data_IF_574402207081
#
_entry.id   IF_574402207081
#
_cell.length_a   1.000
_cell.length_b   1.000
_cell.length_c   1.000
_cell.angle_alpha   90.00
_cell.angle_beta   90.00
_cell.angle_gamma   90.00
#
_symmetry.space_group_name_H-M   'P 1'
#
loop_
_entity.id
_entity.type
_entity.pdbx_description
1 polymer ?
#
# COMPACT_ATOMS: atom_id res chain seq x y z
N UNK A 1 14.31 77.24 4.03
CA UNK A 1 14.72 75.63 3.28
C UNK A 1 13.16 74.49 4.52
N UNK A 2 11.99 75.17 4.80
CA UNK A 2 11.32 74.07 5.15
C UNK A 2 10.58 72.71 4.65
N UNK A 3 10.37 73.53 3.56
CA UNK A 3 9.63 72.50 2.53
C UNK A 3 9.81 71.74 1.72
N UNK A 4 11.12 71.18 1.60
CA UNK A 4 12.65 70.42 0.71
C UNK A 4 12.40 68.80 2.28
N UNK A 5 11.73 68.63 3.15
CA UNK A 5 12.47 68.00 3.99
C UNK A 5 10.95 67.48 4.41
N UNK A 6 9.77 68.19 4.47
CA UNK A 6 8.27 67.45 4.45
C UNK A 6 7.33 66.67 2.95
N UNK A 7 8.64 66.81 1.92
CA UNK A 7 8.30 66.69 0.89
C UNK A 7 9.27 65.39 0.62
N UNK A 8 10.27 65.12 1.39
CA UNK A 8 11.42 64.42 1.13
C UNK A 8 10.56 62.77 1.81
N UNK A 9 10.05 63.48 3.08
CA UNK A 9 9.16 62.46 4.22
C UNK A 9 8.27 62.24 3.97
N UNK A 10 7.51 62.70 3.53
CA UNK A 10 5.83 62.00 2.72
C UNK A 10 6.29 61.37 1.56
N UNK A 11 7.13 61.75 0.25
CA UNK A 11 7.98 60.75 -0.38
C UNK A 11 8.16 59.10 -0.35
N UNK A 12 8.53 58.67 0.94
CA UNK A 12 9.86 58.14 1.93
C UNK A 12 8.01 57.22 2.22
N UNK A 13 7.69 58.20 3.06
CA UNK A 13 6.59 57.56 4.42
C UNK A 13 5.23 56.68 3.22
N UNK A 14 4.69 57.34 2.02
CA UNK A 14 3.75 56.63 1.37
C UNK A 14 4.00 55.36 0.40
N UNK A 15 5.58 55.35 -0.23
CA UNK A 15 5.51 53.55 -0.76
C UNK A 15 5.73 53.05 0.51
N UNK A 16 6.50 53.48 1.51
CA UNK A 16 6.75 52.24 2.89
C UNK A 16 5.37 51.73 3.47
N UNK A 17 4.35 52.46 3.96
CA UNK A 17 2.71 52.32 3.89
C UNK A 17 2.17 51.59 3.50
N UNK A 18 2.13 51.80 1.92
CA UNK A 18 1.76 51.21 1.17
C UNK A 18 2.22 49.60 1.15
N UNK A 19 3.94 49.69 1.15
CA UNK A 19 4.43 48.48 0.84
C UNK A 19 4.29 47.20 2.23
N UNK A 20 4.10 48.08 3.54
CA UNK A 20 3.19 47.40 4.69
C UNK A 20 2.18 47.23 4.81
N UNK A 21 0.96 47.52 4.07
CA UNK A 21 -0.69 47.24 3.46
C UNK A 21 -0.66 45.85 2.25
N UNK A 22 0.65 45.83 1.53
CA UNK A 22 0.37 44.61 0.86
C UNK A 22 1.36 43.01 1.22
N UNK A 23 1.64 43.17 2.42
CA UNK A 23 1.85 41.99 3.38
C UNK A 23 0.31 41.52 3.86
N UNK A 24 -0.33 40.76 3.22
CA UNK A 24 -1.17 39.66 3.51
C UNK A 24 -0.50 38.49 4.27
N UNK A 25 -0.62 37.96 5.96
CA UNK A 25 -0.69 37.20 6.38
C UNK A 25 -1.38 35.88 5.63
N UNK A 26 -0.09 35.62 4.64
CA UNK A 26 -0.76 34.09 4.34
C UNK A 26 -1.16 33.45 5.77
N UNK A 27 -2.45 32.98 5.92
CA UNK A 27 -3.44 32.45 6.89
C UNK A 27 -2.78 30.95 6.26
N UNK A 28 -1.80 30.30 6.74
CA UNK A 28 -1.53 28.92 6.22
C UNK A 28 -2.89 28.41 6.95
N UNK A 29 -3.97 28.04 6.13
CA UNK A 29 -5.01 27.24 7.11
C UNK A 29 -3.93 26.10 7.85
N UNK A 30 -3.70 25.93 9.00
CA UNK A 30 -3.80 25.18 9.78
C UNK A 30 -4.25 23.91 9.77
N UNK A 31 -3.62 23.06 8.95
CA UNK A 31 -4.03 21.80 8.46
C UNK A 31 -3.83 21.07 9.90
N UNK A 32 -4.79 21.53 10.65
CA UNK A 32 -4.34 20.76 12.19
C UNK A 32 -4.65 19.53 11.65
N UNK A 33 -3.17 18.56 11.71
CA UNK A 33 -3.06 17.42 11.75
C UNK A 33 -3.53 17.02 12.94
N UNK A 34 -4.13 16.26 13.61
CA UNK A 34 -4.66 16.08 14.54
C UNK A 34 -3.08 14.94 15.40
N UNK A 35 -2.55 15.96 15.81
CA UNK A 35 -0.84 15.14 16.57
C UNK A 35 -1.54 14.41 17.55
N UNK A 36 -2.89 13.39 17.43
CA UNK A 36 -3.25 12.33 18.62
C UNK A 36 -1.49 11.78 18.37
N UNK A 37 -0.71 11.24 19.18
CA UNK A 37 0.53 10.37 19.17
C UNK A 37 -0.52 8.84 18.69
N UNK A 38 -0.01 8.46 17.24
CA UNK A 38 -0.61 7.20 16.83
C UNK A 38 -0.11 6.05 17.86
N UNK A 39 -1.28 5.11 17.71
CA UNK A 39 -0.91 3.88 19.01
C UNK A 39 -0.14 2.97 18.27
N UNK A 40 0.74 1.87 18.63
CA UNK A 40 0.85 0.64 18.06
C UNK A 40 0.06 -0.41 18.59
N UNK A 41 -0.87 -1.16 17.65
CA UNK A 41 -1.94 -2.43 17.35
C UNK A 41 -1.00 -3.49 17.85
N UNK A 42 -0.29 -3.69 16.94
CA UNK A 42 0.11 -5.21 16.96
C UNK A 42 1.73 -4.87 15.89
N UNK A 43 2.65 -5.91 16.56
CA UNK A 43 4.21 -5.51 15.96
C UNK A 43 4.81 -7.66 15.76
N UNK A 44 5.37 -7.53 15.20
CA UNK A 44 6.20 -8.97 15.26
C UNK A 44 7.86 -8.52 14.35
N UNK A 45 8.62 -9.62 15.08
CA UNK A 45 9.91 -8.97 14.61
C UNK A 45 10.59 -10.51 15.05
N UNK A 46 11.03 -11.32 13.82
CA UNK A 46 11.46 -12.24 14.11
C UNK A 46 12.77 -12.30 13.13
N UNK A 47 14.26 -12.82 13.21
CA UNK A 47 15.55 -13.09 12.74
C UNK A 47 15.62 -14.58 12.94
N UNK A 48 15.67 -15.00 11.58
CA UNK A 48 16.12 -16.33 11.50
C UNK A 48 17.89 -16.63 11.87
N UNK A 49 18.29 -17.99 11.88
CA UNK A 49 19.85 -18.52 12.10
C UNK A 49 20.53 -17.99 10.63
N UNK A 50 19.44 -18.68 9.24
CA UNK A 50 19.77 -18.45 8.00
C UNK A 50 20.09 -16.89 7.86
N UNK A 51 19.89 -15.80 8.54
CA UNK A 51 19.64 -14.77 8.52
C UNK A 51 18.49 -13.97 7.62
N UNK A 52 17.58 -15.10 7.58
CA UNK A 52 16.40 -14.35 6.85
C UNK A 52 15.84 -13.82 8.22
N UNK A 53 14.46 -12.92 7.69
CA UNK A 53 13.91 -12.31 8.51
C UNK A 53 12.21 -12.12 8.03
N UNK A 54 11.24 -11.97 9.45
CA UNK A 54 10.12 -11.41 9.13
C UNK A 54 9.74 -10.14 10.19
N UNK A 55 9.28 -8.99 9.48
CA UNK A 55 8.70 -7.97 10.43
C UNK A 55 7.20 -7.73 9.81
N UNK A 56 6.56 -6.86 10.68
CA UNK A 56 5.44 -6.17 10.40
C UNK A 56 4.88 -5.65 11.60
N UNK A 57 4.22 -4.37 11.53
CA UNK A 57 3.28 -3.60 12.69
C UNK A 57 2.14 -2.98 12.23
N UNK A 58 1.41 -2.95 13.35
CA UNK A 58 0.02 -2.06 12.88
C UNK A 58 -0.08 -0.81 13.76
N UNK A 59 -0.56 0.22 13.24
CA UNK A 59 -1.07 1.16 13.58
C UNK A 59 -2.58 1.62 13.47
N UNK A 60 -2.97 2.03 15.18
CA UNK A 60 -4.35 2.81 15.72
C UNK A 60 -5.01 3.63 14.08
N UNK A 61 -4.32 4.68 13.45
CA UNK A 61 -4.45 5.08 12.26
C UNK A 61 -4.78 4.51 10.74
N UNK A 62 -4.34 3.20 10.82
CA UNK A 62 -4.38 2.28 9.84
C UNK A 62 -3.23 2.19 9.16
N UNK A 63 -2.26 2.62 9.42
CA UNK A 63 -0.95 2.78 8.89
C UNK A 63 -0.37 1.32 9.08
N UNK A 64 0.36 0.20 8.26
CA UNK A 64 0.43 -1.22 8.47
C UNK A 64 1.87 -1.26 7.51
N UNK A 65 2.53 -2.26 7.91
CA UNK A 65 3.70 -2.96 6.65
C UNK A 65 3.61 -4.26 7.10
N UNK A 66 4.12 -5.25 6.40
CA UNK A 66 5.01 -6.48 6.66
C UNK A 66 5.94 -6.56 5.60
N UNK A 67 6.76 -7.39 6.41
CA UNK A 67 7.93 -7.98 5.00
C UNK A 67 8.61 -8.68 5.65
N UNK A 68 8.95 -9.70 4.76
CA UNK A 68 10.13 -10.94 4.97
C UNK A 68 11.19 -11.12 3.93
N UNK A 69 12.12 -11.15 4.57
CA UNK A 69 13.20 -10.94 3.88
C UNK A 69 14.00 -12.32 3.75
N UNK A 70 13.93 -13.09 2.20
CA UNK A 70 15.14 -14.71 2.23
C UNK A 70 16.07 -14.32 1.14
N UNK A 71 17.04 -15.44 1.59
CA UNK A 71 17.67 -15.19 1.05
C UNK A 71 17.75 -16.91 -0.47
N UNK A 72 18.07 -15.92 -1.71
CA UNK A 72 18.19 -17.24 -3.32
C UNK A 72 19.12 -16.96 -3.98
N UNK A 73 19.77 -18.15 -4.10
CA UNK A 73 20.66 -18.25 -5.37
C UNK A 73 20.40 -17.89 -6.36
N UNK A 74 21.15 -16.16 -6.78
CA UNK A 74 21.20 -15.53 -8.39
C UNK A 74 22.09 -15.45 -8.98
N UNK A 75 22.57 -16.20 -10.22
CA UNK A 75 23.86 -15.89 -10.95
C UNK A 75 25.12 -16.72 -9.94
N UNK A 76 24.59 -17.49 -9.05
CA UNK A 76 25.68 -18.03 -7.93
C UNK A 76 26.15 -17.38 -6.58
N UNK A 77 25.41 -16.22 -6.85
CA UNK A 77 25.60 -15.36 -5.75
C UNK A 77 23.98 -15.37 -4.54
N UNK A 78 24.62 -15.63 -3.73
CA UNK A 78 23.54 -15.34 -2.40
C UNK A 78 23.24 -14.08 -2.29
N UNK A 79 21.91 -13.55 -2.87
CA UNK A 79 21.01 -12.53 -2.89
C UNK A 79 19.77 -12.45 -1.81
N UNK A 80 19.89 -11.50 -1.25
CA UNK A 80 18.48 -10.79 -0.54
C UNK A 80 17.34 -10.54 -1.51
N UNK A 81 16.25 -11.65 -1.23
CA UNK A 81 15.74 -10.97 -1.54
C UNK A 81 14.31 -10.70 -0.52
N UNK A 82 13.17 -9.32 -0.75
CA UNK A 82 12.19 -9.18 0.28
C UNK A 82 11.18 -9.14 -0.62
N UNK A 83 10.10 -9.46 0.07
CA UNK A 83 8.42 -9.37 -0.31
C UNK A 83 8.06 -8.67 0.39
N UNK A 84 6.70 -8.01 0.39
CA UNK A 84 5.99 -7.10 1.56
C UNK A 84 4.74 -6.14 1.25
N UNK A 85 4.09 -5.77 2.00
CA UNK A 85 3.31 -4.90 1.44
C UNK A 85 3.36 -3.47 2.86
N UNK A 86 3.44 -2.56 2.01
CA UNK A 86 2.38 -1.37 3.28
C UNK A 86 1.10 -1.00 3.20
N UNK A 87 0.43 0.01 3.96
CA UNK A 87 -0.99 0.14 3.73
C UNK A 87 -0.91 1.48 4.92
N UNK A 88 -1.49 2.43 4.16
CA UNK A 88 -1.88 3.94 4.64
C UNK A 88 -3.52 4.23 4.50
N UNK A 89 -4.06 5.21 5.44
CA UNK A 89 -4.75 5.77 4.48
C UNK A 89 -4.62 6.88 4.28
N UNK A 90 -5.66 7.03 3.22
CA UNK A 90 -5.48 8.57 1.99
C UNK A 90 -6.07 9.80 2.37
N UNK A 91 -5.82 10.80 1.96
CA UNK A 91 -6.25 12.08 2.41
C UNK A 91 -7.86 11.91 1.83
N UNK A 92 -8.38 11.21 0.52
CA UNK A 92 -9.45 10.95 0.33
C UNK A 92 -10.74 9.87 1.21
N UNK A 93 -9.88 9.22 2.14
CA UNK A 93 -10.09 8.50 3.62
C UNK A 93 -10.26 6.83 3.03
N UNK A 94 -10.01 6.92 1.95
CA UNK A 94 -10.07 5.61 1.65
C UNK A 94 -8.58 4.82 1.76
N UNK A 95 -8.03 3.58 1.73
CA UNK A 95 -7.07 3.23 2.27
C UNK A 95 -6.42 2.86 1.14
N UNK A 96 -4.85 3.15 0.67
CA UNK A 96 -4.03 2.02 -0.42
C UNK A 96 -3.38 0.90 0.18
N UNK A 97 -3.00 0.16 -0.42
CA UNK A 97 -2.23 -1.46 0.00
C UNK A 97 -1.41 -1.54 -1.36
N UNK A 98 0.19 -1.62 -1.19
CA UNK A 98 0.93 -1.90 -2.03
C UNK A 98 1.57 -2.52 -1.16
N UNK A 99 1.82 -3.95 -2.57
CA UNK A 99 2.43 -4.44 -3.00
C UNK A 99 3.80 -4.64 -3.66
N UNK A 100 4.69 -5.14 -2.90
CA UNK A 100 6.21 -5.28 -3.64
C UNK A 100 6.89 -6.32 -3.24
N UNK A 101 8.35 -6.67 -4.48
CA UNK A 101 9.51 -7.03 -4.07
C UNK A 101 10.88 -6.23 -4.50
N UNK A 102 11.65 -6.73 -3.86
CA UNK A 102 12.92 -5.74 -3.58
C UNK A 102 14.03 -6.75 -3.68
N UNK A 103 14.75 -7.00 -4.74
CA UNK A 103 16.48 -7.42 -4.64
C UNK A 103 17.28 -7.00 -5.17
N UNK A 104 18.49 -7.53 -6.14
CA UNK A 104 19.39 -6.66 -6.84
C UNK A 104 19.25 -6.21 -7.58
N UNK A 105 18.03 -6.30 -8.56
CA UNK A 105 17.37 -4.62 -9.39
C UNK A 105 16.73 -3.56 -8.91
N UNK A 106 16.99 -3.48 -7.16
CA UNK A 106 16.11 -2.68 -6.76
C UNK A 106 14.64 -2.78 -6.31
N UNK A 107 14.02 -1.74 -5.60
CA UNK A 107 12.40 -1.96 -5.42
C UNK A 107 11.40 -1.85 -6.67
N UNK A 108 11.07 -2.65 -6.53
CA UNK A 108 9.64 -2.91 -7.67
C UNK A 108 8.08 -3.12 -7.04
N UNK A 109 6.89 -2.23 -7.55
CA UNK A 109 5.79 -2.34 -6.76
C UNK A 109 5.50 -3.58 -7.66
N UNK A 110 4.41 -4.18 -7.53
CA UNK A 110 3.82 -5.76 -8.09
C UNK A 110 2.38 -4.96 -8.35
N UNK A 111 1.68 -4.65 -7.60
CA UNK A 111 -0.13 -4.55 -6.80
C UNK A 111 0.02 -3.55 -5.89
N UNK A 112 -1.58 -2.82 -6.71
CA UNK A 112 -2.06 -1.80 -5.59
C UNK A 112 -3.24 -2.19 -5.46
N UNK A 113 -4.16 -1.57 -4.18
CA UNK A 113 -5.58 -2.24 -4.42
C UNK A 113 -5.78 -0.50 -3.27
N UNK A 114 -7.39 -0.23 -3.44
CA UNK A 114 -7.62 1.02 -2.62
C UNK A 114 -9.13 0.61 -2.31
N UNK A 115 -9.55 0.14 -1.33
CA UNK A 115 -10.54 -0.22 -0.83
C UNK A 115 -11.33 0.85 -0.26
N UNK A 116 -12.80 1.47 0.06
CA UNK A 116 -12.86 2.62 1.37
C UNK A 116 -12.82 2.32 3.04
N UNK A 117 -12.69 0.82 2.89
CA UNK A 117 -12.77 0.00 4.59
C UNK A 117 -11.07 -0.35 4.72
N UNK A 118 -10.54 -0.69 6.20
CA UNK A 118 -9.78 -1.10 6.18
C UNK A 118 -9.61 -2.28 5.59
N UNK A 119 -8.52 -2.64 4.96
CA UNK A 119 -8.29 -4.04 4.30
C UNK A 119 -7.99 -4.60 5.19
N UNK A 120 -8.68 -6.03 4.66
CA UNK A 120 -7.73 -7.75 5.87
C UNK A 120 -6.18 -7.63 4.99
N UNK A 121 -5.46 -7.25 5.77
CA UNK A 121 -3.93 -7.53 5.56
C UNK A 121 -3.63 -8.72 5.69
N UNK A 122 -3.13 -9.89 5.13
CA UNK A 122 -2.37 -11.42 5.18
C UNK A 122 -1.60 -11.19 6.81
N UNK A 123 -1.67 -11.77 7.34
CA UNK A 123 -0.62 -12.00 8.54
C UNK A 123 0.60 -12.77 8.34
N UNK A 124 0.69 -13.57 6.97
CA UNK A 124 1.89 -14.60 6.73
C UNK A 124 2.13 -14.09 5.12
N UNK A 125 3.26 -13.95 4.91
CA UNK A 125 3.71 -14.01 3.34
C UNK A 125 4.50 -15.29 3.20
N UNK A 126 3.94 -15.98 1.67
CA UNK A 126 4.44 -17.24 1.10
C UNK A 126 5.58 -16.29 0.38
N UNK A 127 6.46 -17.38 0.48
CA UNK A 127 7.92 -16.81 -0.36
C UNK A 127 7.64 -17.70 -1.48
N UNK A 128 7.68 -17.03 -2.64
CA UNK A 128 8.26 -18.23 -4.11
C UNK A 128 8.98 -18.62 -3.97
N UNK A 129 8.59 -20.49 -3.56
CA UNK A 129 9.62 -21.19 -3.24
C UNK A 129 10.90 -21.11 -4.73
N UNK A 130 12.18 -21.72 -4.45
CA UNK A 130 13.20 -21.60 -5.58
C UNK A 130 12.29 -23.46 -6.21
N UNK A 131 12.29 -22.67 -7.66
CA UNK A 131 11.75 -23.94 -7.92
C UNK A 131 12.83 -25.29 -8.02
N UNK A 132 12.65 -26.26 -7.33
CA UNK A 132 14.68 -27.08 -7.61
C UNK A 132 14.04 -27.63 -8.59
N UNK A 133 14.97 -27.69 -9.31
CA UNK A 133 15.26 -27.97 -10.78
C UNK A 133 14.71 -29.09 -11.13
N UNK A 134 13.43 -29.45 -12.29
CA UNK A 134 13.38 -30.87 -13.10
C UNK A 134 13.67 -30.43 -14.30
N UNK A 135 14.60 -29.98 -14.69
CA UNK A 135 15.12 -30.48 -16.34
C UNK A 135 14.13 -31.41 -16.69
N UNK A 136 12.46 -31.61 -17.09
CA UNK A 136 11.98 -32.24 -17.58
C UNK A 136 11.52 -31.71 -19.00
N UNK A 137 12.40 -31.47 -20.00
CA UNK A 137 11.84 -31.07 -21.28
C UNK A 137 11.08 -32.21 -21.56
N UNK A 138 9.52 -32.20 -21.75
CA UNK A 138 8.97 -33.37 -22.42
C UNK A 138 7.83 -32.26 -23.24
N UNK A 139 8.47 -32.35 -24.94
CA UNK A 139 7.45 -32.05 -25.65
C UNK A 139 6.51 -33.40 -25.92
N UNK A 140 5.43 -32.36 -25.67
CA UNK A 140 4.08 -33.30 -26.40
C UNK A 140 2.78 -32.27 -26.23
N UNK A 141 1.99 -31.93 -26.15
CA UNK A 141 1.13 -32.33 -27.79
C UNK A 141 -0.08 -31.68 -27.71
N UNK A 142 -0.73 -30.89 -29.27
CA UNK A 142 -1.87 -30.73 -29.92
C UNK A 142 -2.89 -32.18 -28.77
N UNK A 143 -3.87 -31.78 -27.40
CA UNK A 143 -4.78 -32.93 -28.00
C UNK A 143 -6.24 -32.11 -27.81
N UNK A 144 -6.96 -31.75 -28.39
CA UNK A 144 -8.06 -31.65 -28.25
C UNK A 144 -9.30 -32.34 -27.15
N UNK A 145 -10.06 -31.78 -26.60
CA UNK A 145 -10.78 -32.64 -25.46
C UNK A 145 -11.96 -32.04 -25.26
N UNK A 146 -13.39 -32.68 -25.85
CA UNK A 146 -14.18 -32.57 -25.90
C UNK A 146 -14.87 -33.22 -24.51
N UNK A 147 -15.81 -32.25 -24.16
CA UNK A 147 -17.39 -32.50 -23.25
C UNK A 147 -17.79 -31.32 -22.05
N UNK A 148 -18.60 -31.14 -22.24
CA UNK A 148 -20.07 -30.90 -22.03
C UNK A 148 -20.46 -30.46 -20.58
N UNK A 149 -20.62 -29.25 -20.78
CA UNK A 149 -21.93 -29.13 -19.37
C UNK A 149 -23.76 -28.44 -19.70
N UNK A 150 -24.26 -29.17 -20.20
CA UNK A 150 -25.34 -29.10 -19.44
C UNK A 150 -26.22 -27.84 -19.32
N UNK A 151 -27.37 -27.35 -20.05
CA UNK A 151 -28.24 -26.05 -20.13
C UNK A 151 -29.98 -26.55 -20.41
N UNK A 152 -30.25 -26.94 -19.39
CA UNK A 152 -31.90 -26.65 -19.81
C UNK A 152 -32.96 -26.72 -18.85
N UNK A 153 -34.05 -26.33 -17.95
CA UNK A 153 -35.06 -26.25 -17.20
C UNK A 153 -36.22 -26.19 -18.03
N UNK A 154 -37.66 -26.17 -17.68
CA UNK A 154 -38.58 -26.70 -16.27
C UNK A 154 -39.66 -27.63 -16.63
N UNK A 155 -39.74 -28.25 -15.27
CA UNK A 155 -41.32 -28.09 -15.47
C UNK A 155 -41.77 -28.86 -13.99
N UNK A 156 -42.75 -28.58 -13.18
CA UNK A 156 -43.70 -28.84 -12.40
C UNK A 156 -44.13 -30.52 -12.05
N UNK A 157 -44.96 -30.59 -10.76
CA UNK A 157 -46.16 -31.07 -10.68
C UNK A 157 -45.89 -32.28 -9.57
N UNK A 158 -46.39 -32.51 -8.01
CA UNK A 158 -47.52 -32.93 -7.18
C UNK A 158 -47.22 -34.35 -6.53
N UNK A 159 -47.56 -34.21 -5.13
CA UNK A 159 -47.78 -35.36 -4.16
C UNK A 159 -46.29 -36.21 -3.66
N UNK A 160 -46.99 -36.32 -2.23
CA UNK A 160 -47.68 -36.22 -1.18
C UNK A 160 -47.07 -37.02 -0.29
N UNK A 161 -47.47 -37.05 1.21
CA UNK A 161 -47.23 -37.82 2.54
C UNK A 161 -46.15 -38.80 2.67
N UNK A 162 -45.38 -38.43 4.15
CA UNK A 162 -45.93 -39.05 5.05
C UNK A 162 -44.54 -39.87 5.54
N UNK A 163 -44.24 -39.52 7.36
CA UNK A 163 -43.86 -40.59 7.81
C UNK A 163 -42.55 -40.11 8.38
N UNK A 164 -42.23 -39.42 9.95
CA UNK A 164 -42.42 -40.57 11.78
C UNK A 164 -41.47 -41.38 10.89
N UNK A 165 -40.31 -41.42 11.64
CA UNK A 165 -40.26 -41.10 13.40
C UNK A 165 -38.59 -40.47 13.07
#
# INVERSE_FOLDING_TARGET
MANCHTVVLLSICVPLLLLLLSLRPSAAEDRQADHRAVRLLDRFDNRYPDGSYEYRFELDDGTARYERGYFAMVDKVKTLMVVGYYSYRMSDGRYITVFYNADQFGYRQNQSITPQVYPNLPRSIEMPMPASGSHSFQSSATSTSTGTSTTSPPQTTTSRRGGRF
#
